data_IF_034883041436
#
_entry.id   IF_034883041436
#
_cell.length_a   1.000
_cell.length_b   1.000
_cell.length_c   1.000
_cell.angle_alpha   90.00
_cell.angle_beta   90.00
_cell.angle_gamma   90.00
#
_symmetry.space_group_name_H-M   'P 1'
#
loop_
_entity.id
_entity.type
_entity.pdbx_description
1 polymer ?
#
# COMPACT_ATOMS: atom_id res chain seq x y z
N UNK A 1 6.88 18.54 15.67
CA UNK A 1 6.80 17.13 15.52
C UNK A 1 7.87 16.73 14.61
N UNK A 2 8.53 15.53 14.98
CA UNK A 2 9.89 15.26 14.90
C UNK A 2 9.68 14.96 13.27
N UNK A 3 10.79 15.05 11.93
CA UNK A 3 10.73 14.11 10.96
C UNK A 3 10.83 12.75 10.70
N UNK A 4 11.91 12.11 11.91
CA UNK A 4 12.36 10.73 11.79
C UNK A 4 11.90 10.08 12.98
N UNK A 5 12.00 8.84 13.29
CA UNK A 5 11.43 7.73 13.95
C UNK A 5 12.21 8.53 15.23
N UNK A 6 12.12 8.06 16.49
CA UNK A 6 12.56 7.90 17.71
C UNK A 6 12.26 6.68 18.57
N UNK A 7 12.96 5.48 19.33
CA UNK A 7 12.71 4.76 19.89
C UNK A 7 11.28 4.93 20.43
N UNK A 8 10.62 6.13 20.82
CA UNK A 8 9.46 5.90 21.76
C UNK A 8 8.08 5.99 20.68
N UNK A 9 8.59 7.16 19.19
CA UNK A 9 6.82 7.62 18.50
C UNK A 9 7.72 7.58 17.02
N UNK A 10 7.32 7.40 16.08
CA UNK A 10 7.28 7.12 15.09
C UNK A 10 7.16 8.70 14.72
N UNK A 11 7.77 9.18 13.48
CA UNK A 11 8.15 10.58 12.51
C UNK A 11 7.18 10.82 11.77
N UNK A 12 7.11 12.32 11.89
CA UNK A 12 5.88 12.61 10.80
C UNK A 12 5.84 12.00 9.45
N UNK A 13 7.17 11.59 8.58
CA UNK A 13 7.41 11.50 7.13
C UNK A 13 6.40 9.66 7.46
N UNK A 14 7.21 9.22 8.29
CA UNK A 14 6.96 7.92 8.66
C UNK A 14 4.90 7.41 8.56
N UNK A 15 4.76 7.97 9.89
CA UNK A 15 3.37 8.61 9.54
C UNK A 15 2.15 9.01 8.24
N UNK A 16 2.93 9.96 7.77
CA UNK A 16 2.36 10.26 6.42
C UNK A 16 2.27 9.35 5.62
N UNK A 17 3.17 8.75 5.07
CA UNK A 17 3.99 7.83 4.11
C UNK A 17 2.79 6.53 4.45
N UNK A 18 2.36 6.38 5.67
CA UNK A 18 1.95 5.08 6.26
C UNK A 18 0.58 5.41 5.94
N UNK A 19 -0.48 6.23 5.94
CA UNK A 19 -1.71 6.76 5.65
C UNK A 19 -1.90 7.35 4.46
N UNK A 20 -0.91 7.91 3.69
CA UNK A 20 -1.09 8.20 2.38
C UNK A 20 -1.15 6.83 1.40
N UNK A 21 -0.60 5.50 2.03
CA UNK A 21 -0.48 4.66 1.16
C UNK A 21 -1.60 4.05 1.75
N UNK A 22 -2.52 3.62 2.77
CA UNK A 22 -3.44 3.23 3.44
C UNK A 22 -4.88 3.64 2.54
N UNK A 23 -4.65 4.80 2.37
CA UNK A 23 -6.18 5.46 1.71
C UNK A 23 -5.68 5.32 0.48
N UNK A 24 -4.79 5.02 -0.47
CA UNK A 24 -4.38 5.41 -1.93
C UNK A 24 -4.55 3.76 -2.44
N UNK A 25 -4.00 2.57 -1.45
CA UNK A 25 -4.37 1.41 -1.42
C UNK A 25 -6.31 1.43 -2.21
N UNK A 26 -7.21 1.99 -0.47
CA UNK A 26 -8.83 1.55 -0.91
C UNK A 26 -9.21 2.32 -1.91
N UNK A 27 -8.81 3.64 -1.99
CA UNK A 27 -8.91 4.00 -3.21
C UNK A 27 -9.09 3.36 -4.55
N UNK A 28 -7.78 3.06 -4.91
CA UNK A 28 -7.45 2.12 -6.02
C UNK A 28 -7.97 1.03 -6.37
N UNK A 29 -8.09 0.31 -5.26
CA UNK A 29 -9.35 -0.66 -4.94
C UNK A 29 -10.32 -0.56 -5.07
N UNK A 30 -11.21 0.48 -5.11
CA UNK A 30 -12.67 1.00 -4.91
C UNK A 30 -12.48 1.39 -6.87
N UNK A 31 -11.41 2.46 -7.28
CA UNK A 31 -11.33 2.39 -8.50
C UNK A 31 -11.28 1.35 -9.86
N UNK A 32 -10.05 0.53 -9.38
CA UNK A 32 -10.02 -1.38 -9.68
C UNK A 32 -11.48 -1.90 -10.23
N UNK A 33 -12.23 -1.85 -9.34
CA UNK A 33 -13.52 -2.61 -9.03
C UNK A 33 -14.44 -1.62 -10.13
N UNK A 34 -14.90 -0.58 -9.97
CA UNK A 34 -15.90 0.31 -10.57
C UNK A 34 -14.99 0.74 -12.00
N UNK A 35 -13.88 0.53 -12.48
CA UNK A 35 -13.33 1.01 -13.79
C UNK A 35 -13.76 -0.05 -14.75
N UNK A 36 -13.68 -1.53 -13.99
CA UNK A 36 -13.94 -2.39 -15.08
C UNK A 36 -15.63 -3.09 -15.33
N UNK A 37 -16.18 -2.50 -14.74
CA UNK A 37 -17.95 -1.95 -15.12
C UNK A 37 -18.01 -0.98 -16.18
N UNK A 38 -17.80 -0.18 -16.45
CA UNK A 38 -17.48 0.51 -17.56
C UNK A 38 -18.03 -0.05 -18.77
N UNK A 39 -18.54 0.54 -19.80
CA UNK A 39 -18.86 0.28 -21.13
C UNK A 39 -18.31 1.32 -22.05
N UNK A 40 -18.16 0.82 -23.22
CA UNK A 40 -17.84 1.77 -24.23
C UNK A 40 -18.45 3.07 -23.87
N UNK A 41 -19.71 3.31 -24.34
CA UNK A 41 -20.47 4.32 -23.77
C UNK A 41 -20.40 5.30 -22.87
N UNK A 42 -19.42 4.75 -21.68
CA UNK A 42 -19.27 5.99 -20.52
C UNK A 42 -18.47 6.49 -20.56
N UNK A 43 -18.30 7.65 -20.14
CA UNK A 43 -17.43 8.81 -20.66
C UNK A 43 -15.72 8.70 -19.79
N UNK A 44 -15.70 7.92 -18.74
CA UNK A 44 -15.17 7.33 -17.98
C UNK A 44 -14.10 6.34 -18.42
N UNK A 45 -14.89 5.48 -19.58
CA UNK A 45 -14.47 4.29 -20.04
C UNK A 45 -13.03 4.53 -20.42
N UNK A 46 -12.56 5.30 -21.08
CA UNK A 46 -10.61 5.40 -21.17
C UNK A 46 -10.53 6.31 -19.96
N UNK A 47 -10.64 7.46 -19.33
CA UNK A 47 -9.88 8.37 -18.52
C UNK A 47 -9.68 7.21 -17.02
N UNK A 48 -10.85 6.58 -16.35
CA UNK A 48 -10.30 5.82 -15.52
C UNK A 48 -9.41 4.40 -15.20
N UNK A 49 -9.20 3.62 -16.37
CA UNK A 49 -7.96 2.90 -16.49
C UNK A 49 -6.85 3.88 -16.53
N UNK A 50 -6.68 5.05 -17.34
CA UNK A 50 -5.67 6.18 -17.50
C UNK A 50 -4.91 6.92 -16.27
N UNK A 51 -6.12 7.26 -15.21
CA UNK A 51 -5.76 7.39 -14.42
C UNK A 51 -5.46 6.26 -12.93
N UNK A 52 -5.62 5.33 -13.13
CA UNK A 52 -5.17 3.83 -12.43
C UNK A 52 -3.78 3.64 -12.51
N UNK A 53 -3.78 2.89 -13.91
CA UNK A 53 -2.45 3.21 -14.02
C UNK A 53 -1.64 4.05 -13.45
N UNK A 54 -1.58 5.60 -13.80
CA UNK A 54 -0.78 6.94 -13.55
C UNK A 54 -0.44 6.46 -11.97
N UNK A 55 -1.50 6.08 -10.85
CA UNK A 55 -1.73 6.64 -9.64
C UNK A 55 -1.34 5.25 -9.65
N UNK A 56 -0.78 4.20 -10.18
CA UNK A 56 -0.24 2.83 -9.91
C UNK A 56 0.86 2.81 -10.01
N UNK A 57 1.69 3.42 -11.22
CA UNK A 57 3.16 3.67 -10.88
C UNK A 57 3.58 4.66 -9.70
N UNK A 58 2.92 5.89 -9.77
CA UNK A 58 3.34 6.69 -8.41
C UNK A 58 3.30 5.87 -7.05
N UNK A 59 2.16 5.09 -7.09
CA UNK A 59 2.54 4.04 -5.86
C UNK A 59 3.71 3.26 -5.37
N UNK A 60 4.50 2.87 -6.77
CA UNK A 60 4.93 2.00 -7.18
C UNK A 60 6.90 2.97 -6.56
N UNK A 61 6.82 4.03 -7.13
CA UNK A 61 7.55 5.08 -7.01
C UNK A 61 7.66 5.07 -4.96
N UNK A 62 6.58 5.76 -4.58
CA UNK A 62 6.38 6.05 -3.09
C UNK A 62 6.55 4.43 -2.25
N UNK A 63 6.50 3.32 -2.84
CA UNK A 63 6.66 2.44 -2.19
C UNK A 63 7.96 1.90 -1.93
N UNK A 64 8.92 2.01 -3.15
CA UNK A 64 10.30 2.49 -3.12
C UNK A 64 10.64 3.39 -2.43
N UNK A 65 10.86 4.39 -1.87
CA UNK A 65 10.37 5.15 -1.03
C UNK A 65 10.52 5.37 0.69
N UNK A 66 9.12 4.26 0.72
CA UNK A 66 8.69 3.89 1.39
C UNK A 66 9.84 3.08 2.40
N UNK A 67 9.92 1.70 1.68
CA UNK A 67 10.97 0.63 1.61
C UNK A 67 12.50 1.04 2.17
N UNK A 68 13.33 2.50 1.55
CA UNK A 68 13.86 3.26 2.24
C UNK A 68 13.96 4.10 3.25
N UNK A 69 13.11 4.89 3.52
CA UNK A 69 12.77 5.43 4.83
C UNK A 69 12.70 4.31 5.24
N UNK A 70 12.03 3.42 5.44
CA UNK A 70 12.11 2.40 6.51
C UNK A 70 13.67 2.22 7.07
N UNK A 71 14.53 1.83 6.13
CA UNK A 71 16.08 1.72 6.45
C UNK A 71 16.57 2.75 7.21
N UNK A 72 16.37 4.16 6.25
CA UNK A 72 16.58 5.58 7.02
C UNK A 72 16.60 5.60 8.46
N UNK A 73 15.16 5.64 8.52
CA UNK A 73 14.19 5.69 9.85
C UNK A 73 13.67 4.23 10.58
N UNK A 74 14.42 3.53 11.08
CA UNK A 74 13.83 2.60 11.41
C UNK A 74 12.53 2.43 12.55
N UNK A 75 11.40 1.73 12.29
CA UNK A 75 10.34 2.03 13.35
C UNK A 75 10.61 1.54 14.72
N UNK A 76 10.09 2.67 15.55
CA UNK A 76 9.98 2.18 17.22
C UNK A 76 10.04 0.52 17.55
N UNK A 77 10.61 0.09 18.42
CA UNK A 77 10.96 -1.57 19.08
C UNK A 77 9.07 -2.07 19.54
N UNK A 78 8.76 -2.64 19.36
CA UNK A 78 7.33 -3.07 19.59
C UNK A 78 7.47 -2.89 21.19
N UNK A 79 5.55 -2.80 21.67
CA UNK A 79 5.94 -2.73 23.26
C UNK A 79 6.00 -3.92 24.15
N UNK A 80 6.72 -3.50 25.41
CA UNK A 80 7.51 -4.95 25.81
C UNK A 80 6.31 -5.72 26.38
N UNK A 81 5.00 -4.94 26.44
CA UNK A 81 4.01 -6.03 26.63
C UNK A 81 3.82 -7.20 26.05
N UNK A 82 3.94 -6.93 24.46
CA UNK A 82 3.51 -7.88 23.61
C UNK A 82 4.52 -9.18 23.62
N UNK A 83 3.46 -10.12 23.69
CA UNK A 83 4.60 -11.52 23.76
C UNK A 83 4.92 -12.26 22.65
N UNK A 84 6.01 -12.99 22.55
CA UNK A 84 6.57 -13.30 21.39
C UNK A 84 5.82 -13.39 20.09
N UNK A 85 4.74 -14.23 20.04
CA UNK A 85 3.56 -14.86 19.10
C UNK A 85 3.18 -13.52 18.47
N UNK A 86 2.78 -11.83 19.03
CA UNK A 86 2.07 -11.26 18.84
C UNK A 86 3.72 -10.28 17.38
N UNK A 87 4.60 -10.56 18.30
CA UNK A 87 5.72 -9.63 17.54
C UNK A 87 5.93 -10.19 16.24
N UNK A 88 6.13 -11.54 16.28
CA UNK A 88 5.95 -12.56 15.30
C UNK A 88 5.17 -12.27 14.18
N UNK A 89 4.09 -12.35 14.69
CA UNK A 89 3.03 -12.08 13.66
C UNK A 89 2.50 -10.66 13.06
N UNK A 90 3.06 -9.89 14.14
CA UNK A 90 3.09 -8.04 13.63
C UNK A 90 3.67 -8.01 12.07
N UNK A 91 5.45 -8.83 12.56
CA UNK A 91 6.47 -8.43 11.32
C UNK A 91 5.89 -9.82 9.86
N UNK A 92 5.38 -10.89 10.49
CA UNK A 92 4.79 -11.50 8.80
C UNK A 92 3.85 -10.89 8.41
N UNK A 93 3.18 -9.84 8.87
CA UNK A 93 1.71 -9.14 8.37
C UNK A 93 2.67 -7.87 7.60
N UNK A 94 3.32 -7.15 8.22
CA UNK A 94 4.25 -6.32 7.55
C UNK A 94 4.86 -6.74 6.42
N UNK A 95 5.52 -7.96 6.41
CA UNK A 95 6.20 -8.31 5.30
C UNK A 95 5.42 -8.93 4.39
N UNK A 96 4.75 -9.50 4.60
CA UNK A 96 3.38 -9.73 3.53
C UNK A 96 2.86 -8.70 3.06
N UNK A 97 2.06 -7.71 3.37
CA UNK A 97 1.82 -6.13 3.08
C UNK A 97 2.84 -5.90 2.15
N UNK A 98 3.86 -5.38 2.17
CA UNK A 98 4.98 -4.92 1.59
C UNK A 98 5.32 -5.88 0.19
N UNK A 99 5.27 -7.65 0.47
CA UNK A 99 5.36 -8.21 -0.71
C UNK A 99 4.38 -8.30 -1.43
N UNK A 100 3.01 -8.23 -0.80
CA UNK A 100 1.79 -8.04 -2.03
C UNK A 100 1.39 -6.82 -2.62
N UNK A 101 1.85 -5.40 -2.09
CA UNK A 101 1.82 -4.54 -2.63
C UNK A 101 2.67 -4.29 -3.75
N UNK A 102 4.47 -5.19 -3.35
CA UNK A 102 5.18 -4.97 -4.65
C UNK A 102 4.20 -5.72 -5.93
N UNK A 103 3.95 -7.41 -5.59
CA UNK A 103 3.43 -7.51 -6.69
C UNK A 103 2.41 -7.06 -7.43
N UNK A 104 1.37 -7.17 -6.48
CA UNK A 104 -0.03 -5.76 -7.53
C UNK A 104 0.52 -5.15 -8.12
N UNK A 105 1.39 -4.19 -7.64
CA UNK A 105 1.84 -3.00 -8.27
C UNK A 105 2.84 -3.26 -10.30
N UNK A 106 3.54 -4.98 -9.69
CA UNK A 106 4.13 -5.39 -10.89
C UNK A 106 2.96 -5.93 -11.97
N UNK A 107 2.38 -6.72 -11.35
CA UNK A 107 1.02 -7.51 -11.97
C UNK A 107 0.61 -6.31 -12.38
N UNK A 108 0.20 -4.93 -12.35
CA UNK A 108 -0.74 -3.70 -12.98
C UNK A 108 0.76 -3.30 -13.93
N UNK A 109 1.26 -3.61 -13.91
CA UNK A 109 2.23 -2.95 -14.84
C UNK A 109 2.21 -3.55 -15.87
N UNK A 110 2.42 -5.05 -15.75
CA UNK A 110 2.59 -6.12 -16.84
C UNK A 110 1.17 -6.48 -17.58
N UNK A 111 -0.25 -6.15 -17.16
CA UNK A 111 -1.12 -5.94 -17.79
C UNK A 111 -0.89 -4.53 -18.50
N UNK A 112 -0.65 -3.43 -18.29
CA UNK A 112 -0.92 -2.73 -19.06
C UNK A 112 0.38 -2.29 -19.96
N UNK A 113 1.18 -3.33 -20.23
CA UNK A 113 2.51 -3.22 -21.09
C UNK A 113 2.27 -4.53 -22.05
N UNK A 114 1.04 -4.94 -21.88
CA UNK A 114 1.07 -6.30 -22.57
C UNK A 114 1.50 -6.35 -24.12
N UNK A 115 0.58 -5.05 -24.80
CA UNK A 115 1.01 -5.12 -26.22
C UNK A 115 1.86 -4.34 -26.40
N UNK A 116 2.85 -3.72 -25.97
CA UNK A 116 4.45 -3.64 -26.09
C UNK A 116 4.37 -1.90 -25.93
N UNK A 117 3.34 -1.16 -25.73
CA UNK A 117 2.72 0.12 -25.29
C UNK A 117 3.78 0.56 -24.38
N UNK A 118 4.32 1.84 -23.74
CA UNK A 118 4.18 2.61 -22.44
C UNK A 118 2.91 2.86 -21.63
N UNK A 119 3.19 3.11 -20.67
CA UNK A 119 2.49 3.37 -19.97
C UNK A 119 2.85 5.16 -19.78
N UNK A 120 1.70 6.00 -20.36
CA UNK A 120 2.13 7.48 -20.04
C UNK A 120 1.19 7.60 -18.43
N UNK A 121 2.44 8.48 -17.81
CA UNK A 121 2.30 9.14 -16.22
C UNK A 121 1.16 10.35 -16.26
N UNK A 122 0.01 10.59 -16.19
CA UNK A 122 -0.24 11.99 -16.69
C UNK A 122 -0.29 12.76 -17.36
N UNK A 123 0.45 12.08 -18.51
CA UNK A 123 1.22 12.96 -19.78
C UNK A 123 2.15 13.77 -19.52
N UNK A 124 3.00 13.43 -18.43
CA UNK A 124 3.97 13.93 -18.04
C UNK A 124 5.28 13.17 -18.79
N UNK A 125 5.61 11.70 -18.67
CA UNK A 125 6.31 11.11 -18.60
C UNK A 125 5.77 9.57 -18.97
N UNK A 126 6.35 8.71 -19.79
CA UNK A 126 6.46 7.44 -20.52
C UNK A 126 7.28 6.33 -19.55
N UNK A 127 6.23 5.56 -18.48
CA UNK A 127 7.33 4.22 -18.47
C UNK A 127 7.29 3.17 -19.74
N UNK A 128 8.23 2.45 -20.32
CA UNK A 128 8.83 1.86 -21.45
C UNK A 128 8.03 0.77 -20.97
N UNK A 129 7.04 0.04 -21.93
CA UNK A 129 7.41 -1.69 -21.84
C UNK A 129 8.61 -2.16 -22.12
N UNK A 130 9.12 -3.25 -21.12
CA UNK A 130 10.16 -3.81 -20.74
C UNK A 130 9.49 -5.43 -21.55
N UNK A 131 8.32 -6.09 -20.86
CA UNK A 131 7.75 -7.38 -21.55
C UNK A 131 7.05 -6.94 -21.95
N UNK A 132 6.30 -8.01 -23.16
CA UNK A 132 5.38 -7.61 -23.61
C UNK A 132 4.92 -8.94 -24.59
N UNK A 133 3.87 -9.71 -23.71
CA UNK A 133 2.68 -11.03 -24.90
C UNK A 133 2.32 -10.69 -24.65
N UNK A 134 1.33 -10.01 -25.74
CA UNK A 134 -0.28 -9.72 -26.28
C UNK A 134 -1.08 -10.38 -26.30
N UNK A 135 -0.50 -11.88 -26.76
CA UNK A 135 -1.83 -12.99 -26.65
C UNK A 135 -1.78 -13.60 -24.55
N UNK A 136 -1.29 -13.75 -23.98
CA UNK A 136 -1.17 -14.44 -22.76
C UNK A 136 -0.99 -13.24 -21.61
N UNK A 137 -0.06 -12.65 -21.78
CA UNK A 137 0.36 -12.03 -20.60
C UNK A 137 -0.82 -11.05 -20.28
N UNK A 138 -1.69 -10.11 -20.45
CA UNK A 138 -2.61 -9.45 -19.82
C UNK A 138 -3.65 -10.01 -19.36
N UNK A 139 -4.05 -11.38 -19.76
CA UNK A 139 -5.08 -12.49 -18.94
C UNK A 139 -4.45 -12.88 -17.66
N UNK A 140 -3.65 -13.01 -17.92
CA UNK A 140 -3.08 -14.22 -16.84
C UNK A 140 -2.59 -12.45 -15.59
N UNK A 141 -1.77 -11.66 -16.39
CA UNK A 141 -1.67 -11.14 -15.00
C UNK A 141 -2.57 -10.19 -14.81
N UNK A 142 -3.84 -9.96 -15.30
CA UNK A 142 -5.15 -9.52 -14.88
C UNK A 142 -5.75 -9.90 -13.78
N UNK A 143 -5.87 -11.93 -13.91
CA UNK A 143 -6.40 -12.83 -12.92
C UNK A 143 -5.35 -12.86 -11.56
N UNK A 144 -4.49 -12.37 -11.95
CA UNK A 144 -3.31 -12.28 -10.66
C UNK A 144 -3.50 -10.97 -9.73
N UNK A 145 -3.67 -9.91 -10.44
CA UNK A 145 -3.87 -8.39 -10.03
C UNK A 145 -4.96 -8.66 -9.19
N UNK A 146 -6.22 -8.79 -9.83
CA UNK A 146 -7.59 -9.26 -8.97
C UNK A 146 -7.69 -9.85 -7.75
N UNK A 147 -6.68 -10.97 -7.94
CA UNK A 147 -6.58 -11.73 -6.39
C UNK A 147 -5.76 -11.11 -5.42
N UNK A 148 -4.39 -10.69 -5.97
CA UNK A 148 -3.50 -10.11 -5.24
C UNK A 148 -4.34 -8.42 -4.36
N UNK A 149 -5.13 -7.57 -5.27
CA UNK A 149 -5.77 -6.44 -4.85
C UNK A 149 -6.90 -7.22 -3.56
N UNK A 150 -7.61 -8.43 -3.66
CA UNK A 150 -8.52 -8.84 -2.68
C UNK A 150 -7.54 -9.07 -1.40
N UNK A 151 -6.46 -9.87 -1.75
CA UNK A 151 -5.57 -10.29 0.09
C UNK A 151 -4.84 -8.62 -0.21
N UNK A 152 -4.55 -7.64 -0.95
CA UNK A 152 -4.17 -6.73 0.32
C UNK A 152 -5.04 -5.96 1.14
N UNK A 153 -6.22 -5.93 0.94
CA UNK A 153 -7.13 -5.40 1.74
C UNK A 153 -7.98 -6.64 2.57
N UNK A 154 -7.95 -7.56 2.62
CA UNK A 154 -8.20 -8.55 3.37
C UNK A 154 -7.00 -8.62 4.31
N UNK A 155 -6.31 -8.23 4.10
CA UNK A 155 -4.82 -8.34 4.96
C UNK A 155 -4.62 -7.19 5.40
N UNK A 156 -4.82 -5.81 5.05
CA UNK A 156 -5.03 -4.73 5.87
C UNK A 156 -5.79 -4.31 6.34
N UNK A 157 -7.54 -4.70 6.32
CA UNK A 157 -8.31 -4.78 6.96
C UNK A 157 -8.12 -5.98 8.62
N UNK A 158 -7.44 -7.03 8.50
CA UNK A 158 -7.03 -7.57 9.67
C UNK A 158 -5.99 -7.02 10.64
N UNK A 159 -5.12 -6.17 9.49
CA UNK A 159 -4.07 -5.57 10.23
C UNK A 159 -4.50 -4.36 10.85
N UNK A 160 -5.36 -3.49 10.52
CA UNK A 160 -6.14 -2.37 11.08
C UNK A 160 -6.96 -3.00 12.27
N UNK A 161 -8.01 -3.93 12.04
CA UNK A 161 -8.66 -4.53 13.55
C UNK A 161 -7.61 -4.95 14.20
N UNK A 162 -6.49 -5.68 14.03
CA UNK A 162 -5.48 -6.00 15.12
C UNK A 162 -4.89 -4.76 15.64
N UNK A 163 -4.42 -3.74 15.37
CA UNK A 163 -3.98 -2.25 15.89
C UNK A 163 -5.42 -1.80 16.76
N UNK A 164 -6.37 -2.09 16.10
CA UNK A 164 -7.64 -1.40 16.92
C UNK A 164 -8.31 -2.24 18.12
N UNK A 165 -7.87 -3.69 18.43
CA UNK A 165 -7.55 -4.78 19.37
C UNK A 165 -6.76 -4.41 20.09
N UNK A 166 -5.44 -4.10 19.70
CA UNK A 166 -4.41 -3.16 20.56
C UNK A 166 -4.80 -2.32 21.44
N UNK A 167 -5.74 -1.32 20.79
CA UNK A 167 -5.52 0.18 21.55
C UNK A 167 -7.12 -0.36 22.34
N UNK A 168 -8.09 -0.83 22.14
CA UNK A 168 -9.30 -1.17 22.87
C UNK A 168 -9.38 -2.49 23.52
N UNK A 169 -8.69 -3.66 23.55
CA UNK A 169 -8.54 -4.82 24.45
C UNK A 169 -7.45 -4.67 25.26
N UNK A 170 -6.02 -4.59 24.57
CA UNK A 170 -5.35 -4.64 25.22
C UNK A 170 -4.93 -3.16 25.99
N UNK A 171 -4.78 -2.24 25.24
CA UNK A 171 -4.92 -0.78 25.78
C UNK A 171 -3.28 -0.21 25.88
N UNK A 172 -2.93 -0.35 24.68
CA UNK A 172 -2.00 -0.23 24.12
C UNK A 172 -1.19 0.84 23.43
N UNK A 173 -0.18 1.50 23.44
CA UNK A 173 0.10 2.81 22.52
C UNK A 173 0.52 2.36 20.69
N UNK A 174 0.26 0.91 20.99
CA UNK A 174 0.33 0.86 19.32
C UNK A 174 -0.30 1.55 18.32
N UNK A 175 -1.76 1.85 18.04
CA UNK A 175 -2.39 2.44 17.39
C UNK A 175 -2.26 4.23 17.87
N UNK A 176 -1.96 4.45 18.74
CA UNK A 176 -1.45 6.09 19.26
C UNK A 176 -0.13 6.39 18.52
N UNK A 177 0.62 5.63 18.48
CA UNK A 177 1.98 6.11 17.78
C UNK A 177 1.72 6.54 16.38
N UNK A 178 1.19 5.57 15.87
CA UNK A 178 0.90 6.11 14.31
C UNK A 178 -0.13 6.94 14.18
N UNK A 179 -1.09 7.70 15.14
CA UNK A 179 -1.51 8.82 15.50
C UNK A 179 -0.92 10.06 15.60
N UNK A 180 0.57 9.70 15.56
CA UNK A 180 1.49 11.16 16.49
C UNK A 180 1.17 10.70 17.54
N UNK A 181 0.51 10.52 18.45
CA UNK A 181 0.42 11.05 20.11
C UNK A 181 1.70 10.05 20.27
N UNK A 182 2.07 10.42 21.58
CA UNK A 182 3.28 10.07 22.60
C UNK A 182 2.57 9.01 23.69
N UNK A 183 3.24 8.17 24.29
CA UNK A 183 2.77 7.35 25.41
C UNK A 183 2.60 8.48 26.70
N UNK A 184 3.71 9.29 26.74
CA UNK A 184 3.71 10.36 27.63
C UNK A 184 2.79 11.40 27.77
N UNK A 185 1.96 11.56 27.24
CA UNK A 185 0.58 12.24 26.55
C UNK A 185 -0.31 12.01 27.59
N UNK A 186 -0.39 10.65 27.97
CA UNK A 186 -1.78 10.11 28.78
C UNK A 186 -1.34 10.35 30.38
N UNK A 187 -0.36 11.01 30.98
CA UNK A 187 -0.03 11.76 32.46
C UNK A 187 -0.22 12.74 32.81
N UNK A 188 -0.90 13.80 32.21
CA UNK A 188 -1.29 14.87 32.94
C UNK A 188 -3.23 15.29 32.99
#
# INVERSE_FOLDING_TARGET
MQLRNTPHRYGIISIGLHWIFALAVYAMFGLGLWMVTLSYYDGWYHQAPELHKSIGVMLMMGLVVRVVWRHISPPPPSPKTHGKFTRVSAVAAHIALYALLFAILISGYLISTADGKPISVFGLFDVPATLSDAGVQADTAGVVHLWLAWSVVILSVLHGLAALKHHVIDKDDTLKRMLGRSSSDSGA
#
